data_IF_199989084370
#
_entry.id   IF_199989084370
#
_cell.length_a   1.000
_cell.length_b   1.000
_cell.length_c   1.000
_cell.angle_alpha   90.00
_cell.angle_beta   90.00
_cell.angle_gamma   90.00
#
_symmetry.space_group_name_H-M   'P 1'
#
loop_
_entity.id
_entity.type
_entity.pdbx_description
1 polymer ?
#
# COMPACT_ATOMS: atom_id res chain seq x y z
N UNK A 1 29.89 -19.89 -2.10
CA UNK A 1 30.28 -18.66 -1.38
C UNK A 1 29.53 -18.21 -0.58
N UNK A 2 29.19 -17.81 0.53
CA UNK A 2 28.49 -17.50 1.23
C UNK A 2 27.34 -16.60 0.66
N UNK A 3 27.56 -15.53 -0.19
CA UNK A 3 26.56 -15.12 -1.05
C UNK A 3 25.47 -16.16 -2.06
N UNK A 4 26.20 -16.97 -2.40
CA UNK A 4 25.37 -17.96 -3.55
C UNK A 4 24.59 -18.99 -2.85
N UNK A 5 24.96 -19.41 -1.64
CA UNK A 5 24.39 -20.47 -0.09
C UNK A 5 23.02 -19.24 0.39
N UNK A 6 23.40 -17.70 0.48
CA UNK A 6 22.43 -17.29 0.94
C UNK A 6 20.77 -17.03 -0.20
N UNK A 7 21.48 -16.82 -1.41
CA UNK A 7 20.92 -16.71 -2.73
C UNK A 7 19.74 -18.33 -2.65
N UNK A 8 20.77 -19.78 -2.84
CA UNK A 8 19.95 -20.30 -3.12
C UNK A 8 19.48 -20.75 -1.77
N UNK A 9 18.76 -20.63 -0.31
CA UNK A 9 18.40 -20.72 0.44
C UNK A 9 17.27 -19.83 0.46
N UNK A 10 16.88 -18.48 -0.03
CA UNK A 10 15.78 -17.65 -0.42
C UNK A 10 15.04 -18.03 -1.82
N UNK A 11 16.21 -18.72 -2.84
CA UNK A 11 15.56 -19.30 -3.84
C UNK A 11 14.26 -20.28 -3.47
N UNK A 12 14.87 -21.15 -2.67
CA UNK A 12 13.98 -22.60 -2.26
C UNK A 12 12.76 -21.75 -1.46
N UNK A 13 12.83 -21.11 -0.66
CA UNK A 13 11.49 -20.52 -0.35
C UNK A 13 10.41 -19.39 -0.84
N UNK A 14 11.44 -18.93 -2.11
CA UNK A 14 10.52 -17.99 -3.38
C UNK A 14 10.25 -18.68 -3.98
N UNK A 15 10.23 -20.00 -4.41
CA UNK A 15 9.68 -21.32 -4.88
C UNK A 15 8.24 -21.53 -4.42
N UNK A 16 8.59 -21.83 -2.91
CA UNK A 16 6.89 -22.39 -2.31
C UNK A 16 6.18 -20.52 -2.00
N UNK A 17 6.98 -19.50 -2.28
CA UNK A 17 6.33 -18.43 -2.71
C UNK A 17 5.85 -18.09 -3.24
N UNK A 18 5.77 -18.43 -4.67
CA UNK A 18 5.45 -18.77 -6.05
C UNK A 18 4.57 -17.52 -5.94
N UNK A 19 5.41 -16.84 -6.54
CA UNK A 19 4.30 -14.76 -6.87
C UNK A 19 4.18 -15.57 -8.50
N UNK A 20 2.64 -15.44 -8.12
CA UNK A 20 2.32 -16.13 -9.69
C UNK A 20 1.79 -15.45 -10.46
N UNK A 21 2.60 -15.05 -11.45
CA UNK A 21 2.13 -14.36 -12.84
C UNK A 21 2.15 -12.82 -12.75
N UNK A 22 2.04 -12.14 -13.37
CA UNK A 22 2.54 -10.75 -13.99
C UNK A 22 1.72 -10.06 -13.55
N UNK A 23 1.79 -8.91 -12.44
CA UNK A 23 0.50 -8.30 -12.65
C UNK A 23 1.01 -6.61 -13.79
N UNK A 24 -0.13 -5.43 -13.53
CA UNK A 24 0.34 -4.99 -14.22
C UNK A 24 1.59 -3.71 -13.96
N UNK A 25 2.48 -3.62 -15.07
CA UNK A 25 3.52 -2.70 -14.07
C UNK A 25 3.21 -1.32 -14.15
N UNK A 26 2.80 -0.87 -13.36
CA UNK A 26 2.20 0.31 -13.44
C UNK A 26 3.47 1.36 -12.70
N UNK A 27 4.05 0.84 -11.74
CA UNK A 27 5.03 1.99 -11.18
C UNK A 27 6.51 2.42 -12.11
N UNK A 28 6.60 1.54 -13.38
CA UNK A 28 7.60 1.07 -14.24
C UNK A 28 7.79 2.57 -15.38
N UNK A 29 5.92 3.09 -15.00
CA UNK A 29 5.71 4.67 -16.03
C UNK A 29 6.38 5.90 -15.65
N UNK A 30 6.94 5.86 -14.27
CA UNK A 30 7.43 6.51 -13.62
C UNK A 30 8.63 6.56 -12.89
N UNK A 31 9.81 7.66 -12.63
CA UNK A 31 10.73 7.62 -12.03
C UNK A 31 10.77 8.46 -10.29
N UNK A 32 11.19 7.41 -9.91
CA UNK A 32 11.59 7.94 -8.10
C UNK A 32 11.96 8.53 -8.19
N UNK A 33 11.50 10.27 -7.01
CA UNK A 33 12.30 11.14 -7.26
C UNK A 33 13.55 10.95 -6.75
N UNK A 34 14.72 11.73 -7.15
CA UNK A 34 16.13 11.88 -6.70
C UNK A 34 16.36 12.07 -5.21
N UNK A 35 15.81 13.10 -5.18
CA UNK A 35 15.70 13.63 -3.47
C UNK A 35 14.98 12.79 -2.42
N UNK A 36 14.07 11.65 -2.79
CA UNK A 36 13.71 10.85 -1.56
C UNK A 36 13.85 9.18 -1.72
N UNK A 37 14.97 9.00 -3.18
CA UNK A 37 15.55 8.44 -3.24
C UNK A 37 17.02 8.53 -1.97
N UNK A 38 17.16 9.20 -2.49
CA UNK A 38 19.07 9.72 -1.51
C UNK A 38 17.99 10.58 0.46
N UNK A 39 17.31 11.05 0.71
CA UNK A 39 17.07 11.18 2.05
C UNK A 39 16.06 10.49 2.96
N UNK A 40 15.07 9.37 2.05
CA UNK A 40 14.23 8.62 2.36
C UNK A 40 14.43 7.56 3.02
N UNK A 41 13.75 6.89 3.88
CA UNK A 41 13.56 6.00 5.11
C UNK A 41 12.22 5.27 4.57
N UNK A 42 12.61 3.81 4.76
CA UNK A 42 11.35 3.05 4.28
C UNK A 42 11.45 2.54 5.81
N UNK A 43 9.56 2.31 5.83
CA UNK A 43 8.99 2.38 6.71
C UNK A 43 7.74 1.34 6.58
N UNK A 44 8.22 0.08 7.33
CA UNK A 44 6.90 -0.99 7.36
C UNK A 44 5.71 -0.76 8.94
N UNK A 45 4.53 -1.51 8.15
CA UNK A 45 3.98 -1.89 9.60
C UNK A 45 4.24 -2.87 10.31
N UNK A 46 4.58 -3.48 9.56
CA UNK A 46 5.26 -5.37 9.74
C UNK A 46 6.59 -5.83 9.25
N UNK A 47 6.61 -6.60 9.90
CA UNK A 47 7.52 -7.75 9.08
C UNK A 47 7.17 -7.81 8.02
N UNK A 48 5.91 -8.75 7.40
CA UNK A 48 5.10 -9.35 6.84
C UNK A 48 5.56 -8.72 5.22
N UNK A 49 5.64 -7.19 5.27
CA UNK A 49 5.90 -6.49 3.69
C UNK A 49 7.24 -6.58 3.57
N UNK A 50 8.06 -6.03 4.64
CA UNK A 50 9.42 -6.62 4.27
C UNK A 50 10.08 -7.91 3.85
N UNK A 51 9.49 -9.01 4.17
CA UNK A 51 10.20 -10.08 4.42
C UNK A 51 10.10 -10.44 2.50
N UNK A 52 8.79 -10.17 2.19
CA UNK A 52 8.33 -10.20 1.07
C UNK A 52 9.60 -9.25 -0.31
N UNK A 53 9.46 -8.07 0.36
CA UNK A 53 10.12 -7.04 -0.65
C UNK A 53 11.68 -7.28 -0.75
N UNK A 54 12.10 -8.32 0.61
CA UNK A 54 13.70 -8.34 0.63
C UNK A 54 13.91 -9.85 -0.20
N UNK A 55 12.43 -10.78 -0.45
CA UNK A 55 12.62 -12.35 -0.91
C UNK A 55 12.55 -11.61 -2.62
N UNK A 56 12.04 -10.87 -3.04
CA UNK A 56 11.94 -10.56 -4.29
C UNK A 56 13.51 -9.68 -4.97
N UNK A 57 13.67 -8.89 -3.56
CA UNK A 57 15.20 -8.16 -4.08
C UNK A 57 16.55 -9.28 -3.77
N UNK A 58 16.30 -10.44 -3.66
CA UNK A 58 17.53 -11.58 -3.32
C UNK A 58 17.00 -12.36 -4.49
N UNK A 59 16.09 -12.49 -4.64
CA UNK A 59 15.73 -13.67 -6.05
C UNK A 59 15.14 -13.37 -7.39
N UNK A 60 14.80 -11.89 -7.32
CA UNK A 60 14.52 -11.89 -8.51
C UNK A 60 16.29 -10.76 -9.62
N UNK A 61 16.52 -12.13 -10.87
CA UNK A 61 17.84 -11.41 -10.98
C UNK A 61 17.86 -9.70 -11.96
N UNK A 62 16.79 -9.43 -12.54
CA UNK A 62 16.62 -7.75 -12.57
C UNK A 62 16.58 -7.09 -11.54
N UNK A 63 16.82 -7.36 -10.43
CA UNK A 63 16.41 -6.50 -9.56
C UNK A 63 18.02 -5.98 -8.94
N UNK A 64 18.33 -4.65 -8.82
CA UNK A 64 19.84 -4.60 -8.71
C UNK A 64 19.83 -2.79 -7.74
N UNK A 65 18.87 -2.34 -7.77
CA UNK A 65 18.24 -1.19 -7.06
C UNK A 65 17.52 -1.00 -6.10
N UNK A 66 17.54 -0.04 -5.46
CA UNK A 66 16.23 -0.07 -4.24
C UNK A 66 14.72 0.51 -5.10
N UNK A 67 15.07 1.63 -6.14
CA UNK A 67 13.91 1.81 -7.22
C UNK A 67 13.44 0.66 -7.96
N UNK A 68 13.89 -0.43 -8.24
CA UNK A 68 13.66 -1.33 -8.80
C UNK A 68 12.80 -1.82 -7.60
N UNK A 69 13.03 -2.24 -6.11
CA UNK A 69 12.47 -3.08 -5.21
C UNK A 69 11.14 -2.38 -5.10
N UNK A 70 11.38 -0.99 -5.07
CA UNK A 70 10.05 0.18 -4.67
C UNK A 70 8.80 -0.46 -6.10
N UNK A 71 9.41 0.08 -6.85
CA UNK A 71 8.37 -0.43 -8.30
C UNK A 71 8.04 -2.02 -8.19
N UNK A 72 8.57 -2.52 -7.55
CA UNK A 72 7.96 -4.09 -7.46
C UNK A 72 6.93 -4.20 -5.99
N UNK A 73 7.14 -3.14 -5.52
CA UNK A 73 6.31 -2.91 -4.14
C UNK A 73 5.26 -2.60 -4.16
N UNK A 74 5.06 -1.36 -5.29
CA UNK A 74 3.68 -0.79 -5.64
C UNK A 74 3.43 -1.77 -6.63
N UNK A 75 3.49 -2.11 -7.83
CA UNK A 75 2.93 -3.08 -8.61
C UNK A 75 2.66 -4.25 -7.98
N UNK A 76 2.74 -4.68 -6.86
CA UNK A 76 2.48 -5.98 -6.28
C UNK A 76 1.87 -5.59 -5.08
N UNK A 77 1.21 -4.77 -4.81
CA UNK A 77 0.52 -3.68 -3.76
C UNK A 77 1.17 -4.34 -1.90
N UNK A 78 2.46 -4.37 -2.31
CA UNK A 78 3.17 -4.44 -0.69
C UNK A 78 2.50 -3.04 0.14
N UNK A 79 2.74 -3.45 1.17
CA UNK A 79 2.51 -2.30 2.46
C UNK A 79 4.10 -1.88 2.39
N UNK A 80 4.36 -0.26 2.76
CA UNK A 80 5.39 0.36 3.08
C UNK A 80 5.10 2.08 3.08
N UNK A 81 5.94 2.73 3.69
CA UNK A 81 5.98 4.18 3.45
C UNK A 81 7.50 4.57 3.40
N UNK A 82 7.21 6.40 2.76
CA UNK A 82 8.80 6.57 2.80
C UNK A 82 8.64 8.06 3.51
N UNK A 83 9.55 7.81 4.90
CA UNK A 83 9.31 8.70 6.21
C UNK A 83 10.83 9.90 5.69
N UNK A 84 10.86 11.12 5.75
CA UNK A 84 11.60 12.11 5.70
C UNK A 84 11.98 13.00 6.41
N UNK A 85 13.43 12.57 6.51
CA UNK A 85 13.46 13.46 8.26
C UNK A 85 13.36 15.28 7.89
N UNK A 86 12.98 15.52 9.29
CA UNK A 86 12.15 17.30 9.19
C UNK A 86 13.31 18.06 8.74
N UNK A 87 14.65 18.28 8.67
CA UNK A 87 15.58 19.00 8.14
C UNK A 87 15.62 18.97 6.55
N UNK A 88 14.63 17.94 6.06
CA UNK A 88 14.78 17.99 4.40
C UNK A 88 13.95 18.22 3.54
N UNK A 89 12.91 18.77 4.70
CA UNK A 89 11.30 19.39 4.26
C UNK A 89 11.16 20.01 3.26
N UNK A 90 12.40 21.48 3.10
CA UNK A 90 12.95 22.36 2.32
C UNK A 90 12.64 22.21 0.82
N UNK A 91 12.92 20.61 0.66
CA UNK A 91 12.94 19.77 -0.86
C UNK A 91 12.25 20.03 -1.15
N UNK A 92 10.72 19.28 -0.26
CA UNK A 92 9.20 19.20 -0.96
C UNK A 92 8.28 20.14 -0.62
N UNK A 93 8.57 21.00 0.08
CA UNK A 93 7.76 22.16 0.78
C UNK A 93 7.84 23.23 -1.02
N UNK A 94 6.40 23.08 -1.44
CA UNK A 94 5.90 23.98 -2.13
C UNK A 94 6.07 25.80 -2.28
N UNK A 95 7.01 26.11 -3.27
CA UNK A 95 7.52 27.39 -3.22
C UNK A 95 6.68 28.46 -3.20
N UNK A 96 5.25 28.09 -3.85
CA UNK A 96 3.82 28.57 -3.71
C UNK A 96 2.64 27.94 -3.57
N UNK A 97 2.22 28.06 -3.03
CA UNK A 97 0.48 27.24 -2.83
C UNK A 97 -0.60 27.79 -3.89
N UNK A 98 -0.99 27.15 -4.49
CA UNK A 98 -2.75 27.26 -5.05
C UNK A 98 -3.41 28.20 -4.21
N UNK A 99 -4.09 29.35 -4.36
CA UNK A 99 -5.37 29.77 -3.70
C UNK A 99 -6.17 28.12 -2.90
N UNK A 100 -5.86 27.50 -3.98
CA UNK A 100 -7.20 26.82 -3.81
C UNK A 100 -6.76 25.33 -2.55
N UNK A 101 -5.35 25.18 -2.85
CA UNK A 101 -4.55 24.49 -1.90
C UNK A 101 -4.48 24.94 -0.41
N UNK A 102 -4.56 26.21 -0.42
CA UNK A 102 -4.43 27.12 0.69
C UNK A 102 -5.89 26.72 1.28
N UNK A 103 -6.85 27.10 0.59
CA UNK A 103 -8.10 26.60 1.02
C UNK A 103 -8.85 25.48 1.52
N UNK A 104 -8.25 24.24 0.71
CA UNK A 104 -8.40 22.82 0.78
C UNK A 104 -7.42 22.48 2.58
N UNK A 105 -6.67 22.60 2.54
CA UNK A 105 -6.03 22.26 3.39
C UNK A 105 -6.15 22.44 4.79
N UNK A 106 -6.80 24.14 4.86
CA UNK A 106 -7.54 24.83 5.76
C UNK A 106 -8.99 24.14 6.50
N UNK A 107 -9.41 23.27 5.67
CA UNK A 107 -10.38 22.59 6.06
C UNK A 107 -9.89 21.43 6.04
N UNK A 108 -9.20 20.21 5.89
CA UNK A 108 -8.72 19.06 6.72
C UNK A 108 -7.75 18.93 7.38
N UNK A 109 -7.03 19.96 7.35
CA UNK A 109 -5.40 19.64 8.52
C UNK A 109 -5.74 20.67 9.71
N UNK A 110 -7.05 21.13 10.35
CA UNK A 110 -7.86 21.70 11.58
C UNK A 110 -8.03 20.77 12.37
N UNK A 111 -7.35 20.82 13.50
CA UNK A 111 -7.02 19.83 14.96
C UNK A 111 -8.81 19.61 15.08
N UNK A 112 -8.76 18.56 14.89
CA UNK A 112 -10.97 18.10 15.18
C UNK A 112 -11.93 18.24 14.01
N UNK A 113 -10.85 17.95 12.82
CA UNK A 113 -11.71 17.95 11.45
C UNK A 113 -12.43 16.46 12.06
N UNK A 114 -13.64 16.21 11.42
CA UNK A 114 -13.68 14.92 11.23
C UNK A 114 -14.38 14.29 10.10
N UNK A 115 -14.21 13.52 9.63
CA UNK A 115 -14.22 13.23 8.14
C UNK A 115 -15.68 12.58 8.19
N UNK A 116 -16.80 13.00 7.04
CA UNK A 116 -18.28 12.61 7.41
C UNK A 116 -18.19 11.17 6.67
N UNK A 117 -18.75 9.98 7.56
CA UNK A 117 -19.25 9.14 6.83
C UNK A 117 -20.42 9.14 5.74
N UNK A 118 -20.15 7.67 4.92
CA UNK A 118 -21.16 7.89 4.02
C UNK A 118 -22.68 7.18 4.44
N UNK A 119 -23.51 7.88 3.54
CA UNK A 119 -24.78 7.63 4.22
C UNK A 119 -24.95 5.52 4.65
N UNK A 120 -25.74 5.80 5.74
CA UNK A 120 -26.50 4.50 6.04
C UNK A 120 -26.69 3.65 4.85
N UNK A 121 -27.70 4.12 4.11
CA UNK A 121 -28.44 3.82 3.07
C UNK A 121 -27.65 3.36 1.41
N UNK A 122 -26.70 3.74 1.70
CA UNK A 122 -25.74 3.44 0.71
C UNK A 122 -26.17 2.17 -0.32
N UNK A 123 -26.90 2.44 -1.20
CA UNK A 123 -27.56 1.54 -2.52
C UNK A 123 -27.02 1.62 -3.97
N UNK A 124 -27.66 1.18 -4.80
CA UNK A 124 -27.66 1.94 -6.10
C UNK A 124 -27.69 2.63 -6.46
N UNK A 125 -28.47 3.58 -5.77
CA UNK A 125 -28.49 4.33 -6.29
C UNK A 125 -27.90 6.08 -5.85
N UNK A 126 -27.19 5.22 -4.54
CA UNK A 126 -26.22 6.07 -3.92
C UNK A 126 -24.50 5.73 -4.17
N UNK A 127 -24.55 5.27 -5.54
CA UNK A 127 -22.86 5.27 -6.13
C UNK A 127 -22.65 6.76 -6.83
N UNK A 128 -23.50 6.91 -7.35
CA UNK A 128 -23.19 8.51 -8.11
C UNK A 128 -22.43 9.34 -6.54
N UNK A 129 -23.24 9.29 -5.32
CA UNK A 129 -22.53 10.35 -4.58
C UNK A 129 -21.32 9.27 -3.91
N UNK A 130 -21.21 8.23 -4.13
CA UNK A 130 -19.88 7.29 -3.24
C UNK A 130 -18.92 7.94 -4.29
N UNK A 131 -19.02 7.81 -5.43
CA UNK A 131 -17.75 8.00 -6.54
C UNK A 131 -17.57 9.76 -6.58
N UNK A 132 -18.53 10.83 -5.93
CA UNK A 132 -18.05 12.10 -6.20
C UNK A 132 -17.26 12.26 -4.76
N UNK A 133 -17.28 11.33 -4.02
CA UNK A 133 -16.75 11.50 -2.34
C UNK A 133 -15.66 10.54 -2.23
N UNK A 134 -15.67 9.51 -3.29
CA UNK A 134 -14.41 9.04 -3.54
C UNK A 134 -13.20 10.18 -4.24
N UNK A 135 -13.77 10.33 -5.39
CA UNK A 135 -13.49 11.79 -5.67
C UNK A 135 -12.52 12.80 -5.47
N UNK A 136 -13.46 13.34 -4.58
CA UNK A 136 -12.91 14.59 -3.38
C UNK A 136 -11.63 13.93 -2.72
N UNK A 137 -11.97 12.59 -2.29
CA UNK A 137 -11.29 11.74 -1.55
C UNK A 137 -9.53 12.51 -2.15
N UNK A 138 -9.89 11.39 -3.20
CA UNK A 138 -8.69 11.57 -3.69
C UNK A 138 -8.09 12.48 -4.44
N UNK A 139 -8.73 13.13 -4.35
CA UNK A 139 -7.91 14.65 -4.76
C UNK A 139 -6.99 15.51 -3.70
N UNK A 140 -7.47 14.98 -2.58
CA UNK A 140 -6.26 15.23 -1.64
C UNK A 140 -4.88 15.52 -1.22
N UNK A 141 -4.03 16.18 -1.01
CA UNK A 141 -2.24 16.32 -1.23
C UNK A 141 -2.05 14.97 -0.26
N UNK A 142 -2.83 14.09 0.54
CA UNK A 142 -2.42 13.11 1.50
C UNK A 142 -2.66 11.46 0.43
N UNK A 143 -3.58 11.88 -0.15
CA UNK A 143 -4.47 10.61 -0.81
C UNK A 143 -3.32 10.10 -1.66
N UNK A 144 -2.13 10.02 -1.74
CA UNK A 144 -0.83 9.71 -2.22
C UNK A 144 -0.67 8.46 -1.32
N UNK A 145 -1.07 8.82 0.24
CA UNK A 145 -0.35 7.33 1.23
C UNK A 145 -1.48 6.09 1.53
N UNK A 146 -2.34 6.53 -0.04
CA UNK A 146 -3.11 5.22 -0.31
C UNK A 146 -2.25 3.95 -0.94
N UNK A 147 -1.25 4.78 -1.68
CA UNK A 147 -0.75 3.67 -2.34
C UNK A 147 0.86 3.02 -1.28
N UNK A 148 1.05 3.44 -0.45
CA UNK A 148 1.73 3.12 0.52
C UNK A 148 0.64 2.41 1.34
N UNK A 149 -0.58 2.44 1.50
CA UNK A 149 -0.82 1.04 2.39
C UNK A 149 -1.26 -0.21 1.54
N UNK A 150 -0.85 -0.45 0.45
CA UNK A 150 -0.28 -1.38 -0.46
C UNK A 150 -2.07 -2.30 -0.72
N UNK A 151 -2.30 -3.12 -1.33
CA UNK A 151 -3.26 -3.93 -1.04
C UNK A 151 -4.33 -3.54 -2.25
N UNK A 152 -5.76 -3.74 -1.34
CA UNK A 152 -7.18 -3.21 -1.68
C UNK A 152 -6.80 -1.71 -1.98
N UNK A 153 -6.07 -0.71 -0.63
CA UNK A 153 -6.36 0.66 -0.51
C UNK A 153 -5.77 0.63 -2.12
N UNK A 154 -4.25 0.56 -2.18
CA UNK A 154 -3.74 0.76 -3.38
C UNK A 154 -4.22 0.84 -4.32
N UNK A 155 -4.54 -0.20 -4.84
CA UNK A 155 -5.50 -0.76 -5.91
C UNK A 155 -6.38 0.05 -6.48
N UNK A 156 -7.78 0.83 -5.43
CA UNK A 156 -8.52 1.56 -5.56
C UNK A 156 -8.18 2.75 -5.64
N UNK A 157 -7.10 3.47 -5.01
CA UNK A 157 -6.66 4.47 -4.85
C UNK A 157 -6.22 5.10 -6.50
N UNK A 158 -5.35 3.67 -6.91
CA UNK A 158 -5.08 3.72 -8.35
C UNK A 158 -5.89 3.84 -9.39
N UNK A 159 -6.99 2.64 -8.81
CA UNK A 159 -8.35 2.87 -9.94
C UNK A 159 -8.83 4.03 -10.49
N UNK A 160 -9.85 4.99 -9.18
CA UNK A 160 -10.35 5.82 -9.43
C UNK A 160 -9.69 7.53 -9.24
N UNK A 161 -8.40 7.50 -8.99
CA UNK A 161 -7.84 8.14 -8.62
C UNK A 161 -6.81 8.80 -9.63
N UNK A 162 -6.27 7.65 -10.83
CA UNK A 162 -5.03 7.70 -11.95
C UNK A 162 -4.18 7.70 -11.50
N UNK A 163 -3.53 7.72 -12.86
CA UNK A 163 -2.13 7.39 -12.52
C UNK A 163 -1.26 8.13 -11.81
N UNK A 164 -1.97 9.53 -11.84
CA UNK A 164 -0.96 11.14 -11.28
C UNK A 164 -1.23 10.74 -9.84
N UNK A 165 -1.80 9.90 -9.24
CA UNK A 165 -1.25 9.72 -7.94
C UNK A 165 -0.53 9.06 -7.17
N UNK A 166 0.04 7.80 -8.25
CA UNK A 166 1.05 7.06 -8.02
C UNK A 166 2.46 7.93 -8.46
N UNK A 167 2.44 9.05 -9.36
CA UNK A 167 3.36 9.57 -9.72
C UNK A 167 3.93 10.52 -8.43
N UNK A 168 2.91 11.09 -7.59
CA UNK A 168 2.74 12.02 -6.37
C UNK A 168 3.52 11.29 -5.51
N UNK A 169 2.83 9.87 -5.29
CA UNK A 169 3.80 9.25 -4.36
C UNK A 169 5.30 9.24 -4.58
N UNK A 170 5.56 8.63 -5.47
CA UNK A 170 7.29 8.52 -6.02
C UNK A 170 7.83 10.06 -6.06
N UNK A 171 6.82 11.12 -6.10
CA UNK A 171 7.65 12.45 -5.73
C UNK A 171 7.92 12.88 -4.64
N UNK A 172 7.61 12.10 -3.48
CA UNK A 172 7.87 12.00 -2.12
C UNK A 172 6.69 12.56 -1.46
N UNK A 173 6.87 13.38 0.13
CA UNK A 173 5.93 13.80 0.60
C UNK A 173 5.26 14.88 0.41
N UNK A 174 3.42 15.00 0.47
CA UNK A 174 2.45 15.89 0.75
C UNK A 174 2.72 17.39 1.63
N UNK A 175 2.39 18.33 0.98
CA UNK A 175 2.06 19.64 1.96
C UNK A 175 1.32 19.09 3.49
N UNK A 176 0.51 17.76 3.41
CA UNK A 176 0.00 17.63 4.84
C UNK A 176 1.18 17.43 5.77
N UNK A 177 2.51 16.83 5.44
CA UNK A 177 3.87 16.47 6.08
C UNK A 177 4.54 18.09 6.16
N UNK A 178 5.31 18.30 5.05
CA UNK A 178 6.16 19.25 4.80
C UNK A 178 5.74 20.77 5.16
N UNK A 179 4.32 20.99 4.98
CA UNK A 179 3.69 22.59 5.61
C UNK A 179 2.97 22.61 6.77
N UNK A 180 2.10 21.90 6.72
CA UNK A 180 1.18 21.50 7.93
C UNK A 180 1.97 20.64 9.25
N UNK A 181 2.88 20.19 9.15
CA UNK A 181 3.55 18.82 10.38
C UNK A 181 2.58 17.85 10.75
N UNK A 182 1.58 17.69 9.59
CA UNK A 182 0.54 16.53 9.89
C UNK A 182 0.93 15.34 9.55
N UNK A 183 0.25 14.04 9.38
CA UNK A 183 0.82 12.67 9.27
C UNK A 183 1.36 11.92 10.20
N UNK A 184 1.79 10.45 9.72
CA UNK A 184 2.67 9.96 10.78
C UNK A 184 3.83 10.35 10.79
N UNK A 185 4.98 9.91 11.97
CA UNK A 185 6.02 10.11 12.12
C UNK A 185 6.63 8.97 13.21
N UNK A 186 7.45 8.91 13.06
CA UNK A 186 8.23 8.09 14.35
C UNK A 186 8.51 8.38 15.76
N UNK A 187 7.73 9.42 16.47
CA UNK A 187 7.79 9.76 17.76
C UNK A 187 7.68 8.74 18.86
N UNK A 188 7.12 8.09 18.48
CA UNK A 188 6.60 6.54 19.64
C UNK A 188 7.51 5.81 19.72
N UNK A 189 8.67 5.32 18.83
CA UNK A 189 9.97 4.64 18.62
C UNK A 189 10.87 4.56 19.59
N UNK A 190 11.32 3.83 19.93
CA UNK A 190 12.58 3.91 21.24
C UNK A 190 13.69 5.26 20.98
N UNK A 191 13.96 4.54 19.23
CA UNK A 191 15.26 5.43 18.69
C UNK A 191 14.62 6.37 17.90
N UNK A 192 13.43 7.32 17.93
CA UNK A 192 13.21 7.96 16.93
C UNK A 192 14.28 8.86 16.38
N UNK A 193 14.10 8.63 14.60
CA UNK A 193 14.91 9.28 13.61
C UNK A 193 14.39 10.37 13.28
N UNK A 194 13.23 11.14 13.59
CA UNK A 194 12.44 12.50 12.90
C UNK A 194 11.87 12.44 12.10
N UNK A 195 11.56 11.44 11.54
CA UNK A 195 11.10 10.96 10.15
C UNK A 195 9.42 10.99 10.17
N UNK A 196 8.67 11.71 9.00
CA UNK A 196 7.47 11.76 8.75
C UNK A 196 7.23 11.29 7.48
N UNK A 197 6.07 10.91 7.04
CA UNK A 197 5.34 10.69 6.10
C UNK A 197 3.64 10.87 6.35
N UNK A 198 3.09 10.89 4.82
CA UNK A 198 1.83 11.21 4.67
C UNK A 198 1.25 9.86 5.62
N UNK A 199 0.12 10.26 5.92
CA UNK A 199 -0.92 9.28 6.57
C UNK A 199 -2.55 9.99 6.13
N UNK A 200 -3.41 8.69 6.17
CA UNK A 200 -5.21 8.92 5.73
C UNK A 200 -5.22 8.16 7.05
N UNK A 201 -6.67 8.52 7.56
CA UNK A 201 -7.31 8.56 8.76
C UNK A 201 -8.39 6.99 8.19
N UNK A 202 -8.56 6.27 9.38
CA UNK A 202 -9.58 5.13 9.45
C UNK A 202 -10.69 5.41 8.70
N UNK A 203 -11.13 6.89 8.57
CA UNK A 203 -12.38 7.34 8.13
C UNK A 203 -12.47 7.63 6.93
N UNK A 204 -11.37 7.81 6.34
CA UNK A 204 -10.63 7.92 4.46
C UNK A 204 -10.74 6.80 4.07
N UNK A 205 -10.11 5.64 4.81
CA UNK A 205 -9.71 4.26 4.44
C UNK A 205 -11.17 3.81 4.18
N UNK A 206 -12.28 3.48 5.06
CA UNK A 206 -13.67 3.31 5.49
C UNK A 206 -14.41 4.06 4.06
N UNK A 207 -14.29 5.14 3.73
CA UNK A 207 -14.32 6.04 2.30
C UNK A 207 -14.27 5.03 1.30
N UNK A 208 -12.88 5.41 1.45
CA UNK A 208 -12.08 4.24 -0.16
C UNK A 208 -12.83 2.95 -0.63
N UNK A 209 -13.32 2.26 0.41
CA UNK A 209 -13.45 1.22 0.50
C UNK A 209 -15.24 1.16 0.30
N UNK A 210 -15.69 1.93 0.56
CA UNK A 210 -17.41 2.21 0.49
C UNK A 210 -17.82 1.59 1.48
N UNK A 211 -17.12 1.62 2.40
CA UNK A 211 -17.78 1.35 3.83
C UNK A 211 -19.29 1.85 4.44
N UNK A 212 -20.16 0.87 4.78
CA UNK A 212 -21.20 1.26 5.18
C UNK A 212 -21.19 0.54 6.65
N UNK A 213 -21.68 1.48 7.57
CA UNK A 213 -21.81 0.98 9.38
C UNK A 213 -22.41 -0.25 9.42
N UNK A 214 -22.88 -0.83 10.37
CA UNK A 214 -24.25 -1.43 10.80
C UNK A 214 -25.48 -0.86 11.62
N UNK A 215 -26.41 -0.64 11.04
CA UNK A 215 -27.25 0.01 11.82
C UNK A 215 -28.54 -1.52 12.87
N UNK A 216 -28.51 -1.21 13.98
CA UNK A 216 -30.35 -1.84 14.19
C UNK A 216 -29.97 -3.06 13.85
N UNK A 217 -29.07 -4.02 13.82
CA UNK A 217 -28.98 -5.91 13.60
C UNK A 217 -28.55 -5.97 12.10
N UNK A 218 -28.35 -4.88 11.17
CA UNK A 218 -27.61 -5.43 9.84
C UNK A 218 -26.07 -5.38 9.79
N UNK A 219 -25.78 -6.25 9.20
CA UNK A 219 -24.24 -6.65 9.04
C UNK A 219 -23.68 -5.31 8.43
N UNK A 220 -22.44 -4.91 8.42
CA UNK A 220 -21.75 -4.17 8.07
C UNK A 220 -21.16 -4.35 6.57
N UNK A 221 -21.11 -3.52 5.82
CA UNK A 221 -20.82 -3.91 4.31
C UNK A 221 -20.00 -2.90 3.46
N UNK A 222 -19.52 -3.29 2.46
CA UNK A 222 -18.20 -2.61 1.57
C UNK A 222 -18.66 -2.53 0.18
N UNK A 223 -18.39 -1.65 -0.51
CA UNK A 223 -18.41 -1.85 -1.65
C UNK A 223 -17.19 -2.60 -2.58
N UNK A 224 -15.87 -1.97 -1.94
CA UNK A 224 -14.82 -3.17 -2.23
C UNK A 224 -14.48 -3.99 -0.70
N UNK A 225 -14.10 -5.10 -0.79
CA UNK A 225 -14.00 -6.01 0.28
C UNK A 225 -12.57 -5.22 1.30
N UNK A 226 -12.60 -4.99 2.48
CA UNK A 226 -11.51 -4.49 3.04
C UNK A 226 -10.62 -5.84 3.38
N UNK A 227 -8.87 -5.78 3.71
CA UNK A 227 -8.06 -6.86 3.67
C UNK A 227 -8.43 -7.55 4.78
N UNK A 228 -8.94 -7.55 5.94
CA UNK A 228 -9.65 -8.65 6.82
C UNK A 228 -10.76 -9.51 6.14
N UNK A 229 -11.43 -9.20 5.39
CA UNK A 229 -12.73 -9.91 4.56
C UNK A 229 -12.06 -11.08 3.51
N UNK A 230 -10.73 -10.16 2.79
CA UNK A 230 -9.95 -10.74 1.89
C UNK A 230 -9.19 -11.88 2.70
N UNK A 231 -8.79 -11.89 3.73
CA UNK A 231 -8.06 -12.89 4.51
C UNK A 231 -8.65 -13.89 5.16
N UNK A 232 -9.92 -13.76 5.77
CA UNK A 232 -10.52 -14.88 5.93
C UNK A 232 -11.17 -15.75 4.95
N UNK A 233 -11.47 -14.88 3.60
CA UNK A 233 -12.53 -15.64 2.57
C UNK A 233 -12.02 -15.68 1.08
N UNK A 234 -11.07 -15.00 0.92
CA UNK A 234 -10.00 -15.04 0.02
C UNK A 234 -8.89 -15.62 -0.54
N UNK A 235 -8.77 -17.10 -1.13
CA UNK A 235 -8.39 -18.28 -1.05
C UNK A 235 -6.54 -17.57 -1.73
N UNK A 236 -6.89 -16.30 -2.42
CA UNK A 236 -6.13 -16.00 -3.34
C UNK A 236 -5.19 -14.30 -2.48
N UNK A 237 -5.81 -13.90 -1.35
CA UNK A 237 -5.20 -13.51 -0.82
C UNK A 237 -3.90 -13.81 0.33
N UNK A 238 -2.52 -12.91 0.06
CA UNK A 238 -1.64 -13.64 0.79
C UNK A 238 -0.61 -12.67 1.58
N UNK A 239 -1.50 -11.37 1.47
CA UNK A 239 -0.43 -10.05 1.72
C UNK A 239 0.21 -9.82 0.61
N UNK A 240 -0.19 -10.16 -0.59
CA UNK A 240 0.03 -9.91 -2.02
C UNK A 240 -0.50 -9.58 -3.51
N UNK A 241 -0.76 -8.53 -3.98
CA UNK A 241 -1.18 -8.90 -5.18
C UNK A 241 -0.81 -9.53 -6.27
N UNK A 242 -1.70 -10.09 -6.92
CA UNK A 242 -1.69 -11.21 -8.15
C UNK A 242 -2.65 -10.64 -9.32
N UNK A 243 -2.41 -11.49 -10.19
CA UNK A 243 -3.21 -11.81 -11.50
C UNK A 243 -5.03 -11.86 -10.93
N UNK A 244 -5.06 -12.90 -9.68
CA UNK A 244 -6.28 -13.50 -9.40
C UNK A 244 -7.40 -11.91 -8.83
N UNK A 245 -6.59 -11.59 -7.87
CA UNK A 245 -7.00 -10.70 -7.14
C UNK A 245 -7.15 -9.34 -8.43
N UNK A 246 -6.41 -8.98 -9.16
CA UNK A 246 -6.27 -8.02 -10.33
C UNK A 246 -8.08 -8.43 -10.98
N UNK A 247 -8.13 -9.47 -11.30
CA UNK A 247 -9.28 -9.47 -12.46
C UNK A 247 -10.30 -9.80 -11.72
N UNK A 248 -10.55 -10.44 -9.99
CA UNK A 248 -11.28 -9.73 -9.38
C UNK A 248 -11.66 -8.71 -8.91
N UNK A 249 -11.06 -7.73 -8.35
CA UNK A 249 -11.15 -6.37 -8.64
C UNK A 249 -11.50 -5.21 -9.75
N UNK A 250 -11.19 -6.15 -11.31
CA UNK A 250 -11.52 -5.44 -12.25
C UNK A 250 -13.03 -5.74 -11.94
N UNK A 251 -13.24 -6.80 -12.08
CA UNK A 251 -15.00 -7.52 -11.82
C UNK A 251 -15.53 -6.47 -10.89
N UNK A 252 -15.34 -5.95 -9.72
CA UNK A 252 -16.22 -5.30 -8.92
C UNK A 252 -16.16 -3.77 -9.45
N UNK A 253 -14.79 -3.18 -9.74
CA UNK A 253 -14.90 -1.74 -10.08
C UNK A 253 -15.40 -1.72 -11.72
N UNK A 254 -16.13 -2.70 -12.80
CA UNK A 254 -16.91 -2.70 -13.71
C UNK A 254 -18.64 -2.55 -13.08
N UNK A 255 -18.23 -3.34 -12.48
CA UNK A 255 -20.14 -3.70 -11.80
C UNK A 255 -20.32 -1.80 -10.85
N UNK A 256 -19.39 -1.37 -10.54
CA UNK A 256 -19.45 0.01 -10.04
C UNK A 256 -19.83 0.92 -10.64
N UNK A 257 -18.93 1.09 -12.04
CA UNK A 257 -18.68 1.98 -12.71
C UNK A 257 -19.85 1.67 -13.71
N UNK A 258 -20.84 0.54 -13.85
CA UNK A 258 -22.28 0.33 -14.89
C UNK A 258 -23.15 0.71 -13.88
N UNK A 259 -23.02 1.05 -12.53
CA UNK A 259 -24.15 1.43 -11.54
C UNK A 259 -24.89 0.01 -11.18
N UNK A 260 -24.44 -1.00 -10.68
CA UNK A 260 -24.84 -2.36 -10.73
C UNK A 260 -24.65 -2.88 -9.71
N UNK A 261 -23.54 -2.24 -8.71
CA UNK A 261 -22.76 -2.77 -7.86
C UNK A 261 -23.78 -2.22 -6.46
N UNK A 262 -23.35 -3.06 -5.35
CA UNK A 262 -24.32 -2.62 -4.29
C UNK A 262 -23.07 -3.31 -3.08
N UNK A 263 -23.18 -2.63 -1.66
CA UNK A 263 -22.43 -2.89 -1.03
C UNK A 263 -22.54 -4.20 -0.17
N UNK A 264 -21.87 -4.94 0.16
CA UNK A 264 -21.99 -6.07 0.13
C UNK A 264 -21.47 -6.71 1.72
N UNK A 265 -22.04 -7.21 2.77
CA UNK A 265 -21.48 -7.99 4.04
C UNK A 265 -20.19 -9.05 3.42
N UNK A 266 -19.54 -9.30 4.40
CA UNK A 266 -18.77 -10.23 4.72
C UNK A 266 -19.32 -11.61 4.21
N UNK A 267 -19.90 -12.26 4.50
CA UNK A 267 -20.69 -13.22 4.25
C UNK A 267 -21.70 -13.27 2.67
N UNK A 268 -21.09 -11.82 2.46
CA UNK A 268 -22.08 -11.76 0.61
C UNK A 268 -20.83 -11.87 0.11
N UNK A 269 -19.56 -10.84 0.59
CA UNK A 269 -18.18 -11.25 -0.59
C UNK A 269 -17.76 -12.89 -0.45
N UNK A 270 -18.64 -13.47 0.43
CA UNK A 270 -17.88 -15.41 0.02
C UNK A 270 -18.42 -15.61 -1.18
N UNK A 271 -19.99 -15.01 -1.64
CA UNK A 271 -20.07 -15.81 -2.87
C UNK A 271 -19.35 -14.86 -4.14
N UNK A 272 -19.20 -13.50 -4.14
CA UNK A 272 -18.22 -13.15 -5.03
C UNK A 272 -16.89 -13.56 -5.28
N UNK A 273 -16.09 -14.33 -4.21
CA UNK A 273 -14.82 -15.12 -4.12
C UNK A 273 -15.19 -16.68 -4.59
N UNK A 274 -16.13 -16.78 -4.62
CA UNK A 274 -16.26 -18.33 -4.96
C UNK A 274 -15.71 -18.98 -6.57
N UNK A 275 -16.55 -17.95 -7.39
CA UNK A 275 -16.09 -18.42 -8.51
C UNK A 275 -14.55 -17.55 -9.09
N UNK A 276 -13.88 -17.24 -8.17
CA UNK A 276 -12.16 -16.40 -8.79
C UNK A 276 -11.66 -17.72 -7.85
N UNK A 277 -12.04 -18.33 -6.33
CA UNK A 277 -11.26 -19.52 -6.07
C UNK A 277 -11.23 -20.48 -6.66
N UNK A 278 -12.38 -21.02 -7.20
CA UNK A 278 -12.56 -22.11 -8.09
C UNK A 278 -11.33 -22.19 -9.63
N UNK A 279 -11.09 -20.47 -9.59
CA UNK A 279 -10.78 -20.60 -11.26
C UNK A 279 -9.16 -20.71 -10.84
N UNK A 280 -8.07 -20.32 -10.06
CA UNK A 280 -6.77 -19.91 -9.61
C UNK A 280 -6.44 -21.19 -8.85
N UNK A 281 -5.11 -21.36 -8.77
CA UNK A 281 -4.96 -22.11 -7.82
C UNK A 281 -4.65 -21.23 -6.25
N UNK A 282 -5.00 -21.73 -5.49
CA UNK A 282 -4.87 -21.50 -3.80
C UNK A 282 -3.44 -20.69 -3.53
N UNK A 283 -3.30 -19.59 -2.69
CA UNK A 283 -1.82 -19.01 -2.93
C UNK A 283 -1.74 -18.49 -1.27
N UNK A 284 -1.51 -19.11 -0.60
CA UNK A 284 -1.20 -18.53 0.68
C UNK A 284 0.12 -18.87 1.56
N UNK A 285 1.17 -17.93 1.58
CA UNK A 285 2.25 -18.27 2.66
C UNK A 285 2.09 -18.36 4.14
N UNK A 286 2.54 -19.38 4.17
CA UNK A 286 2.45 -19.78 6.41
C UNK A 286 3.40 -18.63 6.79
N UNK A 287 2.85 -18.45 8.11
CA UNK A 287 4.06 -17.55 8.51
C UNK A 287 5.22 -18.15 9.01
N UNK A 288 4.90 -19.34 8.80
CA UNK A 288 6.83 -20.14 9.34
C UNK A 288 7.41 -19.34 7.98
N UNK A 289 6.96 -19.44 6.51
CA UNK A 289 7.81 -19.04 5.52
C UNK A 289 8.91 -17.70 5.79
N UNK A 290 7.68 -16.76 6.58
CA UNK A 290 7.98 -15.69 6.83
C UNK A 290 9.58 -15.46 7.98
N UNK A 291 8.82 -16.14 9.12
CA UNK A 291 9.67 -16.17 10.14
C UNK A 291 11.06 -16.90 9.27
N UNK A 292 10.95 -18.33 8.31
CA UNK A 292 12.49 -18.93 8.16
C UNK A 292 13.08 -17.79 7.57
N UNK A 293 13.01 -16.49 6.16
CA UNK A 293 13.25 -15.65 5.68
C UNK A 293 13.77 -14.75 7.21
N UNK A 294 13.42 -14.15 8.02
CA UNK A 294 14.22 -14.07 8.71
C UNK A 294 15.14 -14.41 9.50
N UNK A 295 15.11 -15.78 9.85
CA UNK A 295 16.21 -16.93 10.28
C UNK A 295 17.18 -17.15 9.70
N UNK A 296 16.74 -17.13 8.07
CA UNK A 296 18.08 -16.78 6.94
C UNK A 296 18.80 -15.57 6.88
N UNK A 297 17.76 -14.45 7.19
CA UNK A 297 18.47 -12.82 7.21
C UNK A 297 19.93 -12.64 8.91
N UNK A 298 19.16 -13.15 9.89
CA UNK A 298 20.06 -13.50 10.50
C UNK A 298 21.05 -14.39 10.58
N UNK A 299 21.17 -15.75 10.30
CA UNK A 299 21.93 -16.45 10.23
C UNK A 299 23.60 -16.16 9.04
N UNK A 300 22.96 -15.61 8.14
CA UNK A 300 24.00 -15.13 7.14
C UNK A 300 24.47 -13.55 7.42
N UNK A 301 23.98 -13.10 8.63
CA UNK A 301 24.56 -11.48 8.94
C UNK A 301 24.46 -10.52 8.53
N UNK A 302 23.44 -10.47 7.24
CA UNK A 302 22.91 -9.07 6.12
C UNK A 302 22.46 -8.48 7.40
N UNK A 303 21.78 -7.28 7.27
CA UNK A 303 20.85 -6.51 8.09
C UNK A 303 19.70 -7.15 9.00
N UNK A 304 19.53 -6.81 9.82
CA UNK A 304 18.37 -8.19 10.42
C UNK A 304 16.90 -7.18 9.79
N UNK A 305 16.83 -5.97 9.46
CA UNK A 305 15.39 -4.99 9.68
C UNK A 305 16.14 -3.94 8.58
N UNK A 306 14.82 -3.62 7.93
CA UNK A 306 14.85 -2.75 6.42
C UNK A 306 14.19 -1.21 7.32
N UNK A 307 13.11 -1.40 8.59
CA UNK A 307 12.51 -0.77 9.04
C UNK A 307 13.00 0.75 9.30
N UNK A 308 12.54 1.66 8.83
CA UNK A 308 13.16 3.01 8.72
C UNK A 308 14.75 3.22 8.53
N UNK A 309 15.31 2.21 7.76
CA UNK A 309 16.32 2.29 7.09
C UNK A 309 16.32 3.36 6.11
N UNK A 310 17.46 4.41 5.96
CA UNK A 310 17.49 5.30 4.60
C UNK A 310 18.39 4.38 3.10
N UNK A 311 16.83 4.84 2.41
CA UNK A 311 16.74 4.21 1.44
C UNK A 311 18.04 3.85 0.69
N UNK A 312 19.25 5.02 0.50
CA UNK A 312 20.73 4.98 -0.02
C UNK A 312 21.49 4.06 0.28
N UNK A 313 21.12 3.85 1.55
CA UNK A 313 22.23 2.25 2.70
C UNK A 313 21.69 1.20 2.65
N UNK A 314 20.57 0.51 1.70
CA UNK A 314 20.27 -0.70 1.28
C UNK A 314 20.66 -1.04 0.35
N UNK A 315 21.65 -2.28 0.34
CA UNK A 315 22.50 -2.61 -0.87
C UNK A 315 21.39 -4.36 -1.39
N UNK A 316 21.14 -3.66 -2.42
CA UNK A 316 20.35 -5.06 -3.45
C UNK A 316 21.41 -5.30 -4.63
N UNK A 317 21.93 -6.57 -4.82
CA UNK A 317 20.84 -7.86 -3.41
C UNK A 317 21.57 -7.74 -2.44
N UNK A 318 21.23 -7.84 -1.08
CA UNK A 318 21.89 -7.89 0.26
C UNK A 318 22.93 -9.23 0.39
N UNK A 319 23.40 -9.90 -1.01
CA UNK A 319 24.33 -10.46 -0.82
C UNK A 319 25.60 -9.66 -0.90
N UNK A 320 25.45 -9.45 -1.53
CA UNK A 320 26.84 -8.05 -1.79
C UNK A 320 27.50 -8.03 -0.63
N UNK A 321 26.95 -7.81 0.40
CA UNK A 321 27.66 -7.81 1.51
C UNK A 321 28.54 -8.68 2.44
N UNK A 322 27.95 -10.10 2.03
CA UNK A 322 28.36 -11.40 2.17
C UNK A 322 30.04 -11.59 1.55
#
# INVERSE_FOLDING_TARGET
RPADTFRRALTVISETLAFPGQVPQVANRFEWNADLLEYGHIVFNGWDDQARMRLAANTIPTMSTMSDVLNYAVNHGLAFNIGVPLRHFDKWTPKQITTLERKGARNYYVTGFIETSLSANLDISSIPAYLVKLADLLFRPHARAFIGLGGPYSWVARRFGGVELLSLYMSGPSIQVTRHYRGANDSDQILYLGIHWDEVSEAEKNILLGYVPSEKGSAERWMFPPPEVLEDRCNHWAGIWNPALEALYNHIASKIESKKAKPLSQTEWTKVFRPFNDRYAAYKPSSENIEEIRLICERYLVPTDWDRMALKKIQIPEYRIL
#
